data_IF_068483841801
#
_entry.id   IF_068483841801
#
_cell.length_a   1.000
_cell.length_b   1.000
_cell.length_c   1.000
_cell.angle_alpha   90.00
_cell.angle_beta   90.00
_cell.angle_gamma   90.00
#
_symmetry.space_group_name_H-M   'P 1'
#
loop_
_entity.id
_entity.type
_entity.pdbx_description
1 polymer ?
#
# COMPACT_ATOMS: atom_id res chain seq x y z
N UNK A 1 -16.66 -10.75 24.05
CA UNK A 1 -17.42 -9.68 23.72
C UNK A 1 -17.92 -9.85 22.25
N UNK A 2 -16.95 -10.41 21.31
CA UNK A 2 -16.97 -9.93 19.78
C UNK A 2 -17.82 -11.25 19.80
N UNK A 3 -18.46 -12.37 20.11
CA UNK A 3 -19.32 -13.29 19.76
C UNK A 3 -20.67 -12.84 20.11
N UNK A 4 -21.80 -12.02 20.56
CA UNK A 4 -22.79 -11.69 20.53
C UNK A 4 -23.56 -11.32 19.81
N UNK A 5 -24.47 -11.51 19.21
CA UNK A 5 -25.39 -11.38 18.11
C UNK A 5 -25.63 -9.52 17.90
N UNK A 6 -25.50 -8.88 19.11
CA UNK A 6 -25.36 -7.33 19.63
C UNK A 6 -24.66 -7.05 18.66
N UNK A 7 -23.02 -7.33 18.51
CA UNK A 7 -21.97 -6.78 18.62
C UNK A 7 -21.08 -7.03 16.89
N UNK A 8 -22.02 -8.16 16.43
CA UNK A 8 -21.94 -8.84 15.12
C UNK A 8 -22.87 -7.78 14.38
N UNK A 9 -24.60 -7.44 15.06
CA UNK A 9 -24.87 -6.37 14.04
C UNK A 9 -24.69 -5.37 14.36
N UNK A 10 -24.10 -4.38 15.04
CA UNK A 10 -23.31 -3.05 15.30
C UNK A 10 -22.01 -2.92 14.39
N UNK A 11 -21.38 -3.92 13.86
CA UNK A 11 -20.25 -3.92 13.20
C UNK A 11 -21.17 -3.91 11.88
N UNK A 12 -21.76 -4.73 11.21
CA UNK A 12 -22.89 -4.64 9.93
C UNK A 12 -23.16 -3.92 9.64
N UNK A 13 -23.86 -2.71 10.84
CA UNK A 13 -24.54 -1.56 10.37
C UNK A 13 -24.06 -0.47 10.17
N UNK A 14 -22.57 0.15 10.93
CA UNK A 14 -20.90 1.01 10.48
C UNK A 14 -20.41 0.34 10.01
N UNK A 15 -20.65 0.42 8.33
CA UNK A 15 -18.84 0.46 8.04
C UNK A 15 -18.00 0.93 8.46
N UNK A 16 -16.36 0.22 8.19
CA UNK A 16 -15.18 0.27 8.98
C UNK A 16 -14.89 0.75 10.32
N UNK A 17 -15.98 0.59 10.98
CA UNK A 17 -15.82 0.26 12.46
C UNK A 17 -14.87 -0.80 12.81
N UNK A 18 -14.95 -1.54 12.40
CA UNK A 18 -13.86 -2.76 12.65
C UNK A 18 -12.26 -2.17 12.61
N UNK A 19 -12.40 -2.00 11.21
CA UNK A 19 -11.31 -1.11 10.42
C UNK A 19 -10.26 -0.12 11.62
N UNK A 20 -11.24 0.72 11.94
CA UNK A 20 -11.40 1.28 12.94
C UNK A 20 -10.23 1.17 14.21
N UNK A 21 -11.23 0.21 14.64
CA UNK A 21 -10.87 -0.54 16.25
C UNK A 21 -9.38 -1.50 15.87
N UNK A 22 -9.25 -2.01 14.84
CA UNK A 22 -7.66 -2.41 14.22
C UNK A 22 -6.89 -1.18 14.25
N UNK A 23 -7.24 -0.12 13.79
CA UNK A 23 -6.34 1.12 13.64
C UNK A 23 -5.92 1.07 15.59
N UNK A 24 -7.06 1.63 16.35
CA UNK A 24 -6.76 2.20 17.39
C UNK A 24 -5.60 0.85 18.25
N UNK A 25 -5.92 -0.29 18.08
CA UNK A 25 -4.98 -1.40 18.44
C UNK A 25 -3.75 -1.39 18.27
N UNK A 26 -3.18 -0.98 17.37
CA UNK A 26 -2.27 -0.53 16.27
C UNK A 26 -1.52 0.33 16.69
N UNK A 27 -2.03 1.76 16.65
CA UNK A 27 -1.19 2.98 17.34
C UNK A 27 -1.29 2.59 18.83
N UNK A 28 -2.26 1.89 19.57
CA UNK A 28 -1.73 1.87 20.98
C UNK A 28 -0.27 0.76 21.26
N UNK A 29 -0.66 -0.18 20.48
CA UNK A 29 1.14 -0.90 20.27
C UNK A 29 2.19 -0.19 20.22
N UNK A 30 2.16 0.60 19.01
CA UNK A 30 3.08 1.63 18.63
C UNK A 30 3.04 2.72 19.80
N UNK A 31 2.37 2.92 20.73
CA UNK A 31 2.25 4.18 21.41
C UNK A 31 3.50 3.71 22.93
N UNK A 32 2.98 2.21 23.15
CA UNK A 32 3.65 1.65 23.68
C UNK A 32 5.28 1.27 24.02
N UNK A 33 5.50 1.23 22.65
CA UNK A 33 7.11 0.57 22.23
C UNK A 33 7.34 2.09 20.54
N UNK A 34 7.79 2.77 20.88
CA UNK A 34 8.24 3.59 19.59
C UNK A 34 9.04 3.07 18.57
N UNK A 35 9.89 2.14 19.50
CA UNK A 35 11.05 1.45 18.20
C UNK A 35 10.63 0.15 17.35
N UNK A 36 9.11 -0.23 17.37
CA UNK A 36 8.05 -1.24 16.89
C UNK A 36 7.62 -0.47 15.71
N UNK A 37 8.00 -1.29 14.22
CA UNK A 37 7.58 -1.17 12.87
C UNK A 37 6.55 -2.05 12.71
N UNK A 38 5.05 -1.51 12.38
CA UNK A 38 3.90 -2.63 11.76
C UNK A 38 3.88 -2.20 10.57
N UNK A 39 4.07 -3.48 9.69
CA UNK A 39 3.20 -3.45 8.23
C UNK A 39 2.16 -4.14 8.44
N UNK A 40 1.18 -3.68 7.76
CA UNK A 40 -0.03 -3.58 7.23
C UNK A 40 -0.43 -3.79 5.76
N UNK A 41 -0.42 -5.45 5.74
CA UNK A 41 -1.50 -5.64 4.61
C UNK A 41 -2.56 -5.21 4.14
N UNK A 42 -2.51 -4.39 3.74
CA UNK A 42 -3.91 -3.70 3.22
C UNK A 42 -4.87 -4.13 2.08
N UNK A 43 -6.23 -4.04 2.63
CA UNK A 43 -7.03 -4.71 1.81
C UNK A 43 -6.25 -4.01 -0.01
N UNK A 44 -7.20 -4.30 -1.03
CA UNK A 44 -7.27 -4.13 -2.14
C UNK A 44 -7.91 -2.49 -2.10
N UNK A 45 -7.04 -1.52 -3.37
CA UNK A 45 -7.43 -0.35 -3.50
C UNK A 45 -8.52 0.59 -2.60
N UNK A 46 -9.45 -0.30 -3.16
CA UNK A 46 -11.04 0.69 -2.58
C UNK A 46 -11.53 0.26 -1.84
N UNK A 47 -10.49 -0.54 -1.18
CA UNK A 47 -11.37 -1.27 0.53
C UNK A 47 -10.31 -0.15 1.22
N UNK A 48 -9.00 -0.16 1.27
CA UNK A 48 -8.29 0.41 1.71
C UNK A 48 -8.62 1.95 2.14
N UNK A 49 -9.38 2.66 0.68
CA UNK A 49 -10.17 4.17 1.30
C UNK A 49 -10.82 4.25 1.96
N UNK A 50 -12.10 3.05 2.08
CA UNK A 50 -13.09 3.18 3.18
C UNK A 50 -12.63 3.07 4.48
N UNK A 51 -11.57 2.03 4.46
CA UNK A 51 -10.78 2.24 6.42
C UNK A 51 -10.24 3.56 6.49
N UNK A 52 -9.53 4.65 5.86
CA UNK A 52 -8.99 5.78 5.97
C UNK A 52 -10.28 6.62 5.97
N UNK A 53 -11.32 6.80 4.88
CA UNK A 53 -12.36 7.11 5.04
C UNK A 53 -13.50 7.37 6.25
N UNK A 54 -13.23 6.33 6.95
CA UNK A 54 -14.36 5.86 7.98
C UNK A 54 -13.87 6.29 9.11
N UNK A 55 -12.21 6.77 8.85
CA UNK A 55 -11.83 7.60 10.10
C UNK A 55 -12.34 8.84 10.23
N UNK A 56 -11.97 9.51 9.05
CA UNK A 56 -12.76 10.96 8.48
C UNK A 56 -14.13 11.39 8.60
N UNK A 57 -15.12 9.95 8.66
CA UNK A 57 -16.32 10.00 8.72
C UNK A 57 -16.76 10.13 10.31
N UNK A 58 -15.73 9.30 11.03
CA UNK A 58 -16.05 8.79 12.63
C UNK A 58 -15.53 9.83 13.23
N UNK A 59 -14.52 11.10 13.14
CA UNK A 59 -14.45 12.38 13.33
C UNK A 59 -15.42 13.42 13.06
N UNK A 60 -16.08 13.12 11.93
CA UNK A 60 -17.41 13.84 11.44
C UNK A 60 -18.37 14.06 12.60
N UNK A 61 -19.01 12.64 12.80
CA UNK A 61 -19.58 12.40 13.78
C UNK A 61 -20.01 12.40 15.05
N UNK A 62 -18.38 12.05 15.51
CA UNK A 62 -18.42 12.30 16.90
C UNK A 62 -17.64 13.43 17.48
N UNK A 63 -17.80 14.74 17.85
CA UNK A 63 -17.37 15.87 17.96
C UNK A 63 -17.12 16.17 19.74
N UNK A 64 -17.81 15.17 20.39
CA UNK A 64 -17.38 15.44 21.82
C UNK A 64 -17.46 14.21 22.51
N UNK A 65 -16.47 14.12 23.93
CA UNK A 65 -16.43 12.65 24.48
C UNK A 65 -15.38 11.97 24.13
N UNK A 66 -14.78 10.76 24.80
CA UNK A 66 -13.48 10.49 24.74
C UNK A 66 -13.59 9.55 23.47
N UNK A 67 -14.86 9.53 22.70
CA UNK A 67 -14.41 8.48 21.30
C UNK A 67 -13.78 9.74 20.63
N UNK A 68 -14.19 11.06 20.19
CA UNK A 68 -13.57 11.65 19.58
C UNK A 68 -12.56 12.40 19.39
N UNK A 69 -11.75 12.13 21.26
CA UNK A 69 -10.48 12.68 21.42
C UNK A 69 -9.57 11.26 20.84
N UNK A 70 -10.08 10.33 21.04
CA UNK A 70 -9.70 9.24 20.22
C UNK A 70 -9.67 9.00 18.96
N UNK A 71 -10.57 9.48 18.36
CA UNK A 71 -10.08 9.67 16.92
C UNK A 71 -9.49 10.56 16.56
N UNK A 72 -9.23 11.66 17.09
CA UNK A 72 -8.98 13.15 16.75
C UNK A 72 -7.18 12.64 17.23
N UNK A 73 -6.84 12.21 17.99
CA UNK A 73 -5.35 11.10 18.29
C UNK A 73 -5.27 10.38 17.12
N UNK A 74 -5.82 9.58 16.68
CA UNK A 74 -5.51 8.57 15.55
C UNK A 74 -5.50 9.67 14.41
N UNK A 75 -6.47 10.12 14.09
CA UNK A 75 -6.04 11.23 12.82
C UNK A 75 -4.92 11.80 12.53
N UNK A 76 -4.31 12.68 13.94
CA UNK A 76 -3.40 13.47 14.16
C UNK A 76 -2.01 12.05 13.67
N UNK A 77 -1.96 11.17 14.19
CA UNK A 77 -0.96 10.31 13.82
C UNK A 77 -1.11 9.74 12.30
N UNK A 78 -2.40 9.29 11.67
CA UNK A 78 -1.92 9.13 10.44
C UNK A 78 -1.78 10.18 9.54
N UNK A 79 -1.85 11.11 10.00
CA UNK A 79 -1.54 12.22 8.76
C UNK A 79 0.05 12.60 9.33
N UNK A 80 0.50 12.36 10.06
CA UNK A 80 2.12 12.38 10.39
C UNK A 80 3.23 11.50 9.35
N UNK A 81 3.93 12.32 8.09
CA UNK A 81 5.15 11.98 7.50
C UNK A 81 6.17 10.79 8.31
N UNK A 82 6.67 11.29 9.74
CA UNK A 82 7.19 10.50 10.62
C UNK A 82 6.80 9.02 11.09
N UNK A 83 5.44 9.36 10.58
CA UNK A 83 5.15 7.79 11.70
C UNK A 83 4.21 7.02 10.70
N UNK A 84 3.64 7.25 9.19
CA UNK A 84 2.82 6.32 8.48
C UNK A 84 3.31 7.03 7.18
N UNK A 85 3.93 5.72 6.42
CA UNK A 85 4.27 5.38 5.16
C UNK A 85 3.16 4.55 4.21
N UNK A 86 2.74 5.27 3.09
CA UNK A 86 1.85 4.37 2.47
C UNK A 86 2.48 3.80 1.40
N UNK A 87 2.87 2.58 0.89
CA UNK A 87 3.50 1.91 -0.13
C UNK A 87 2.06 1.47 -1.13
N UNK A 88 2.10 1.68 -2.11
CA UNK A 88 0.95 1.73 -3.86
C UNK A 88 2.00 0.57 -4.25
N UNK A 89 1.54 -0.73 -4.57
CA UNK A 89 2.47 -1.99 -5.33
C UNK A 89 1.36 -1.72 -6.73
N UNK A 90 1.82 -1.48 -7.77
CA UNK A 90 1.20 -1.94 -9.02
C UNK A 90 1.91 -2.91 -9.65
N UNK A 91 1.37 -3.53 -10.73
CA UNK A 91 2.26 -4.24 -11.98
C UNK A 91 2.10 -3.26 -12.89
N UNK A 92 2.92 -3.67 -13.96
CA UNK A 92 3.63 -2.57 -14.74
C UNK A 92 2.33 -3.29 -16.04
N UNK A 93 1.43 -2.43 -16.00
CA UNK A 93 0.05 -2.67 -16.54
C UNK A 93 -0.36 -1.24 -16.71
N UNK A 94 -1.01 0.42 -17.67
CA UNK A 94 -1.60 1.09 -17.81
C UNK A 94 -2.74 0.91 -16.70
N UNK A 95 -3.68 0.22 -16.52
CA UNK A 95 -4.42 -0.31 -15.50
C UNK A 95 -3.94 0.13 -14.27
N UNK A 96 -3.65 -0.75 -13.61
CA UNK A 96 -2.85 -0.85 -12.12
C UNK A 96 -2.30 0.37 -11.80
N UNK A 97 -1.18 0.71 -12.97
CA UNK A 97 -0.69 2.23 -12.02
C UNK A 97 -1.76 3.40 -12.23
N UNK A 98 -2.68 3.60 -13.04
CA UNK A 98 -3.98 4.51 -13.23
C UNK A 98 -4.56 3.83 -11.48
N UNK A 99 -4.35 3.23 -11.23
CA UNK A 99 -5.78 2.72 -10.11
C UNK A 99 -4.85 3.36 -9.33
N UNK A 100 -3.30 2.74 -9.13
CA UNK A 100 -2.36 3.04 -7.95
C UNK A 100 -2.51 4.39 -7.60
N UNK A 101 -2.44 5.28 -8.87
CA UNK A 101 -2.17 6.70 -9.12
C UNK A 101 -3.79 7.43 -8.36
N UNK A 102 -4.77 7.02 -8.64
CA UNK A 102 -6.34 7.21 -7.76
C UNK A 102 -6.09 7.30 -7.11
N UNK A 103 -5.77 5.94 -6.43
CA UNK A 103 -5.77 5.56 -4.72
C UNK A 103 -4.81 6.68 -4.03
N UNK A 104 -3.12 6.92 -4.55
CA UNK A 104 -2.30 7.97 -4.02
C UNK A 104 -3.47 9.36 -4.07
N UNK A 105 -4.12 9.84 -5.02
CA UNK A 105 -4.88 11.18 -5.28
C UNK A 105 -5.79 11.10 -3.59
N UNK A 106 -6.58 10.37 -3.86
CA UNK A 106 -7.67 10.03 -2.77
C UNK A 106 -7.21 9.95 -1.27
N UNK A 107 -6.19 9.20 -0.92
CA UNK A 107 -5.69 9.33 0.10
C UNK A 107 -5.00 10.60 0.64
N UNK A 108 -4.26 11.05 -0.35
CA UNK A 108 -3.68 12.66 -0.27
C UNK A 108 -4.95 13.61 0.12
N UNK A 109 -6.00 13.48 -0.44
CA UNK A 109 -7.59 14.41 -0.45
C UNK A 109 -8.31 14.03 0.95
N UNK A 110 -7.86 12.86 1.48
CA UNK A 110 -8.07 12.40 3.19
C UNK A 110 -7.17 13.19 4.16
N UNK A 111 -6.05 13.87 3.54
CA UNK A 111 -5.13 14.36 4.48
C UNK A 111 -4.04 13.39 4.94
N UNK A 112 -3.46 12.23 4.25
CA UNK A 112 -2.81 12.08 4.52
C UNK A 112 -1.62 11.81 3.35
N UNK A 113 -0.54 11.32 4.19
CA UNK A 113 0.90 11.57 2.91
C UNK A 113 0.95 11.03 1.70
N UNK A 114 1.17 11.52 0.94
CA UNK A 114 1.63 10.77 -0.64
C UNK A 114 2.11 9.82 -0.45
N UNK A 115 1.78 8.61 -0.83
CA UNK A 115 1.93 7.22 -1.24
C UNK A 115 3.57 7.38 -2.32
N UNK A 116 4.61 6.46 -1.78
CA UNK A 116 5.31 5.72 -2.30
C UNK A 116 4.86 4.85 -3.50
N UNK A 117 5.05 5.33 -4.63
CA UNK A 117 4.75 3.79 -5.92
C UNK A 117 5.95 2.91 -6.22
N UNK A 118 5.59 2.34 -5.89
CA UNK A 118 6.03 0.94 -6.71
C UNK A 118 5.03 -0.08 -8.06
N UNK A 119 6.58 -0.44 -8.69
CA UNK A 119 6.25 -1.33 -9.56
C UNK A 119 7.02 -2.84 -9.28
N UNK A 120 5.95 -3.36 -9.87
CA UNK A 120 6.76 -5.04 -9.25
C UNK A 120 6.18 -6.06 -10.54
N UNK A 121 7.25 -7.04 -10.58
CA UNK A 121 7.46 -7.83 -11.44
C UNK A 121 7.43 -6.83 -12.89
N UNK A 122 8.29 -6.13 -12.90
CA UNK A 122 8.99 -5.38 -14.49
C UNK A 122 9.86 -6.40 -15.08
N UNK A 123 9.50 -6.56 -16.32
CA UNK A 123 10.12 -7.85 -17.19
C UNK A 123 11.08 -7.02 -17.97
N UNK A 124 10.85 -5.96 -17.97
CA UNK A 124 11.82 -5.01 -18.81
C UNK A 124 13.03 -4.22 -17.81
N UNK A 125 13.22 -4.68 -16.01
CA UNK A 125 14.29 -4.44 -15.87
C UNK A 125 14.59 -5.80 -15.35
N UNK A 126 14.08 -7.01 -15.79
CA UNK A 126 15.13 -8.52 -15.66
C UNK A 126 16.45 -8.77 -16.91
N UNK A 127 17.16 -8.80 -15.81
CA UNK A 127 18.78 -9.01 -16.81
C UNK A 127 18.75 -9.97 -17.45
N UNK A 128 18.03 -11.39 -16.99
CA UNK A 128 17.88 -12.50 -17.59
C UNK A 128 17.48 -12.36 -18.90
N UNK A 129 16.27 -11.61 -18.88
CA UNK A 129 15.44 -11.53 -20.04
C UNK A 129 16.24 -10.56 -21.31
N UNK A 130 17.07 -9.42 -20.51
CA UNK A 130 17.32 -8.51 -21.40
C UNK A 130 18.46 -8.98 -21.82
N UNK A 131 19.23 -9.57 -21.28
CA UNK A 131 20.46 -10.09 -21.91
C UNK A 131 20.85 -11.50 -22.59
N UNK A 132 19.63 -11.90 -22.95
CA UNK A 132 19.56 -12.93 -23.68
C UNK A 132 19.14 -12.46 -25.30
N UNK A 133 20.89 -12.04 -25.95
CA UNK A 133 20.70 -11.62 -27.23
C UNK A 133 20.42 -12.73 -27.84
N UNK A 134 20.74 -14.12 -27.59
CA UNK A 134 20.39 -14.98 -28.88
C UNK A 134 19.26 -15.84 -29.00
N UNK A 135 18.27 -15.19 -27.29
CA UNK A 135 16.80 -15.57 -27.59
C UNK A 135 15.61 -14.70 -28.25
N UNK A 136 15.58 -15.08 -29.25
CA UNK A 136 14.23 -14.34 -30.02
C UNK A 136 13.16 -14.49 -28.84
N UNK A 137 12.68 -13.62 -28.41
CA UNK A 137 11.47 -13.58 -26.99
C UNK A 137 10.43 -13.89 -27.66
N UNK A 138 9.30 -14.13 -27.79
CA UNK A 138 8.35 -14.65 -28.16
C UNK A 138 7.25 -12.99 -28.85
N UNK A 139 6.67 -12.39 -29.31
CA UNK A 139 6.15 -11.36 -30.11
C UNK A 139 5.52 -10.75 -28.59
N UNK A 140 4.65 -11.52 -27.79
CA UNK A 140 4.01 -11.11 -27.11
C UNK A 140 4.81 -9.98 -25.95
N UNK A 141 6.03 -11.04 -25.72
CA UNK A 141 6.94 -10.66 -24.84
C UNK A 141 7.84 -9.26 -24.90
N UNK A 142 7.83 -9.46 -25.85
CA UNK A 142 8.41 -8.29 -26.98
C UNK A 142 7.66 -7.03 -26.42
N UNK A 143 6.12 -7.29 -26.80
CA UNK A 143 5.20 -6.29 -27.12
C UNK A 143 4.77 -5.74 -25.49
N UNK A 144 4.95 -6.72 -24.60
CA UNK A 144 4.76 -6.70 -23.00
C UNK A 144 6.09 -5.34 -22.43
N UNK A 145 7.46 -6.02 -22.93
CA UNK A 145 8.43 -5.34 -22.44
C UNK A 145 8.43 -3.72 -22.86
N UNK A 146 7.89 -3.55 -23.74
CA UNK A 146 7.86 -2.10 -24.62
C UNK A 146 6.50 -1.09 -24.05
N UNK A 147 5.71 -1.91 -23.51
CA UNK A 147 4.58 -0.94 -23.14
C UNK A 147 4.94 -0.94 -21.74
N UNK A 148 5.37 -1.92 -20.67
CA UNK A 148 6.33 -1.35 -19.76
C UNK A 148 7.53 -0.32 -19.51
N UNK A 149 7.97 -0.76 -20.30
CA UNK A 149 9.09 0.88 -20.94
C UNK A 149 8.73 2.48 -20.85
N UNK A 150 7.50 2.16 -21.71
CA UNK A 150 6.52 3.52 -22.37
C UNK A 150 6.01 3.75 -20.93
N UNK A 151 4.98 2.63 -19.60
CA UNK A 151 4.83 3.26 -18.60
C UNK A 151 6.10 3.66 -17.57
N UNK A 152 7.02 3.24 -17.86
CA UNK A 152 8.39 4.09 -17.13
C UNK A 152 8.78 5.28 -17.56
N UNK A 153 8.66 5.21 -18.67
CA UNK A 153 9.20 6.48 -19.24
C UNK A 153 8.34 7.51 -18.86
N UNK A 154 6.90 7.49 -19.00
CA UNK A 154 5.71 8.39 -18.59
C UNK A 154 4.93 8.43 -17.21
N UNK A 155 5.88 7.76 -16.24
CA UNK A 155 5.74 7.58 -14.95
C UNK A 155 6.29 7.47 -13.90
N UNK A 156 6.62 8.12 -13.03
CA UNK A 156 7.98 8.36 -11.83
C UNK A 156 7.29 7.27 -10.75
N UNK A 157 8.41 6.12 -10.80
CA UNK A 157 8.18 5.81 -9.55
C UNK A 157 9.18 5.41 -8.18
N UNK A 158 8.83 5.16 -6.85
CA UNK A 158 9.70 4.85 -6.36
C UNK A 158 10.88 4.01 -6.14
N UNK A 159 10.36 2.94 -6.38
CA UNK A 159 11.14 1.63 -7.01
C UNK A 159 10.46 0.65 -8.58
N UNK A 160 11.38 0.35 -8.64
CA UNK A 160 10.67 -0.47 -10.48
C UNK A 160 11.38 -2.58 -9.86
N UNK A 161 10.54 -3.01 -8.99
CA UNK A 161 11.47 -4.46 -8.84
C UNK A 161 11.40 -5.68 -10.15
N UNK A 162 12.09 -6.26 -10.69
CA UNK A 162 12.34 -7.11 -11.56
C UNK A 162 11.24 -8.16 -11.52
N UNK A 163 10.92 -8.91 -12.68
CA UNK A 163 9.75 -10.38 -12.40
C UNK A 163 11.29 -11.00 -11.82
N UNK A 164 10.83 -11.95 -11.02
CA UNK A 164 11.79 -12.75 -10.48
C UNK A 164 11.13 -14.15 -10.79
N UNK A 165 11.97 -15.29 -11.65
CA UNK A 165 11.32 -16.82 -11.79
C UNK A 165 11.57 -17.86 -10.86
N UNK A 166 11.49 -17.51 -9.63
CA UNK A 166 12.24 -18.38 -8.91
C UNK A 166 11.02 -18.88 -7.72
N UNK A 167 11.16 -19.85 -7.20
CA UNK A 167 10.29 -20.25 -6.44
C UNK A 167 10.46 -20.37 -5.10
N UNK A 168 12.11 -20.28 -4.87
CA UNK A 168 12.26 -20.42 -3.45
C UNK A 168 12.47 -18.70 -3.35
N UNK A 169 11.79 -18.55 -1.77
CA UNK A 169 11.51 -16.97 -1.02
C UNK A 169 13.00 -16.50 -0.58
N UNK A 170 13.80 -17.40 -0.48
CA UNK A 170 15.18 -17.04 0.15
C UNK A 170 15.96 -15.93 -1.11
N UNK A 171 15.86 -16.84 -2.56
CA UNK A 171 16.65 -16.49 -3.51
C UNK A 171 15.82 -14.97 -4.35
N UNK A 172 14.05 -15.29 -3.85
CA UNK A 172 13.52 -13.70 -4.16
C UNK A 172 13.95 -12.66 -3.55
N UNK A 173 14.07 -12.77 -1.71
CA UNK A 173 14.59 -12.04 -1.00
C UNK A 173 15.84 -11.20 -1.54
N UNK A 174 16.90 -12.17 -1.93
CA UNK A 174 18.02 -11.58 -2.34
C UNK A 174 18.30 -11.11 -3.65
N UNK A 175 17.30 -11.19 -4.46
CA UNK A 175 17.31 -10.73 -5.62
C UNK A 175 16.71 -9.11 -5.42
N UNK A 176 15.77 -8.75 -4.92
CA UNK A 176 14.81 -7.57 -4.52
C UNK A 176 15.62 -6.72 -3.26
N UNK A 177 16.27 -7.87 -2.55
CA UNK A 177 17.09 -6.39 -1.15
C UNK A 177 17.94 -5.69 -1.82
N UNK A 178 18.77 -5.54 -2.84
CA UNK A 178 19.57 -4.30 -3.33
C UNK A 178 18.93 -3.01 -3.98
N UNK A 179 17.67 -3.66 -4.35
CA UNK A 179 16.50 -2.61 -5.10
C UNK A 179 15.72 -2.18 -3.43
N UNK A 180 15.71 -2.51 -2.57
CA UNK A 180 15.26 -1.91 -0.91
C UNK A 180 15.74 -1.31 -0.27
N UNK A 181 17.10 -1.02 0.00
CA UNK A 181 17.71 -0.74 0.70
C UNK A 181 18.23 1.32 0.34
N UNK A 182 18.11 0.86 -1.19
CA UNK A 182 18.25 2.50 -1.69
C UNK A 182 16.71 3.62 -1.99
N UNK A 183 15.92 2.54 -0.90
CA UNK A 183 14.40 3.33 -0.41
C UNK A 183 14.19 3.75 0.94
N UNK A 184 14.84 2.98 2.31
CA UNK A 184 14.79 3.07 3.29
C UNK A 184 15.55 4.50 3.99
N UNK A 185 16.87 4.60 3.06
CA UNK A 185 17.54 5.55 3.56
C UNK A 185 16.94 7.27 3.39
#
# INVERSE_FOLDING_TARGET
IMKTPFFNALFAMIPGLGQMILLGHVLDRLEKDPELHIVLDSPASGHTLSMFESTHNFHEMFKTGILADDIKRMHAWLSDAGFMKVHVVSLPTKMAVQEGKELGRQLSELGLNPPLHWLNCSMATNQEITDSPDAVLPEFLQKKIKLEEILTDEESFQTILPYIASADFAQIVQAIEPKLVEVIE
#
